data_IF_438107186242
#
_entry.id   IF_438107186242
#
_cell.length_a   1.000
_cell.length_b   1.000
_cell.length_c   1.000
_cell.angle_alpha   90.00
_cell.angle_beta   90.00
_cell.angle_gamma   90.00
#
_symmetry.space_group_name_H-M   'P 1'
#
loop_
_entity.id
_entity.type
_entity.pdbx_description
1 polymer ?
#
# COMPACT_ATOMS: atom_id res chain seq x y z
N UNK A 1 -2.93 -3.70 26.83
CA UNK A 1 -2.29 -4.21 25.26
C UNK A 1 -3.03 -2.88 24.61
N UNK A 2 -1.60 -2.64 23.82
CA UNK A 2 -2.05 -1.60 22.29
C UNK A 2 -1.76 -2.17 21.64
N UNK A 3 -3.38 -1.72 20.86
CA UNK A 3 -3.29 -2.38 19.46
C UNK A 3 -2.67 -2.24 18.52
N UNK A 4 -1.75 -3.19 17.75
CA UNK A 4 -0.43 -2.77 16.77
C UNK A 4 -1.70 -2.98 15.60
N UNK A 5 -1.51 -1.47 14.74
CA UNK A 5 -1.52 -1.06 13.14
C UNK A 5 -0.50 -1.55 12.51
N UNK A 6 -0.66 -2.19 11.28
CA UNK A 6 0.30 -2.87 10.27
C UNK A 6 -0.15 -1.97 8.99
N UNK A 7 0.95 -1.01 8.61
CA UNK A 7 1.07 -0.66 7.11
C UNK A 7 1.30 -0.85 6.48
N UNK A 8 0.26 -1.14 4.68
CA UNK A 8 1.14 -1.55 3.65
C UNK A 8 1.11 -0.06 2.75
N UNK A 9 1.70 -0.64 1.91
CA UNK A 9 2.01 -0.22 0.40
C UNK A 9 1.71 -0.96 -0.85
N UNK A 10 1.29 -0.66 -1.26
CA UNK A 10 0.54 -1.13 -2.67
C UNK A 10 2.07 -0.66 -3.77
N UNK A 11 3.06 -1.46 -4.25
CA UNK A 11 3.89 -0.80 -5.63
C UNK A 11 3.07 -0.70 -6.98
N UNK A 12 2.04 -1.71 -6.97
CA UNK A 12 1.05 -1.88 -8.21
C UNK A 12 0.36 -0.65 -8.38
N UNK A 13 0.01 0.15 -7.24
CA UNK A 13 -1.16 1.32 -7.74
C UNK A 13 -0.41 2.50 -6.89
N UNK A 14 0.45 2.51 -6.37
CA UNK A 14 1.04 3.33 -5.23
C UNK A 14 0.09 3.88 -3.99
N UNK A 15 -1.16 3.22 -3.66
CA UNK A 15 -2.04 3.01 -2.44
C UNK A 15 -1.30 2.59 -1.25
N UNK A 16 -1.90 2.49 -0.24
CA UNK A 16 -1.74 2.60 1.06
C UNK A 16 -2.72 1.76 2.00
N UNK A 17 -2.61 1.31 2.72
CA UNK A 17 -3.34 1.36 3.87
C UNK A 17 -3.09 0.95 5.06
N UNK A 18 -3.70 1.14 6.48
CA UNK A 18 -3.60 0.49 7.85
C UNK A 18 -4.78 -0.28 7.98
N UNK A 19 -4.29 -1.67 8.62
CA UNK A 19 -4.70 -2.69 8.98
C UNK A 19 -4.67 -3.42 10.40
N UNK A 20 -5.59 -3.75 10.69
CA UNK A 20 -4.93 -4.44 12.00
C UNK A 20 -4.35 -6.52 11.94
N UNK A 21 -4.92 -6.80 10.85
CA UNK A 21 -4.42 -7.83 9.97
C UNK A 21 -3.50 -8.39 8.95
N UNK A 22 -2.66 -9.25 9.02
CA UNK A 22 -1.53 -9.15 8.58
C UNK A 22 -1.97 -10.05 6.75
N UNK A 23 -3.12 -10.15 6.59
CA UNK A 23 -3.90 -10.77 5.72
C UNK A 23 -4.19 -9.89 4.40
N UNK A 24 -3.53 -9.08 4.37
CA UNK A 24 -4.51 -7.57 3.81
C UNK A 24 -3.82 -7.83 1.92
N UNK A 25 -5.05 -7.40 1.19
CA UNK A 25 -5.11 -7.19 0.02
C UNK A 25 -5.34 -6.08 -0.78
N UNK A 26 -4.55 -5.21 -1.31
CA UNK A 26 -4.68 -3.70 -1.81
C UNK A 26 -5.95 -3.26 -1.97
N UNK A 27 -6.78 -2.39 -0.97
CA UNK A 27 -8.20 -2.44 -1.33
C UNK A 27 -8.40 -2.02 -2.55
N UNK A 28 -7.57 -1.16 -2.89
CA UNK A 28 -7.61 -0.05 -4.19
C UNK A 28 -7.66 -1.49 -5.77
N UNK A 29 -6.47 -1.83 -6.02
CA UNK A 29 -6.42 -2.71 -6.81
C UNK A 29 -6.45 -3.98 -7.07
N UNK A 30 -6.69 -4.61 -5.64
CA UNK A 30 -7.11 -6.11 -5.57
C UNK A 30 -4.90 -6.78 -5.53
N UNK A 31 -4.40 -6.43 -5.64
CA UNK A 31 -2.96 -6.87 -5.73
C UNK A 31 -2.57 -7.37 -4.31
N UNK A 32 -2.39 -9.11 -4.85
CA UNK A 32 -1.67 -9.76 -3.70
C UNK A 32 -0.30 -9.40 -3.30
N UNK A 33 -0.31 -10.36 -1.70
CA UNK A 33 0.98 -9.91 -1.39
C UNK A 33 2.51 -9.68 -2.04
N UNK A 34 2.22 -10.26 -3.37
CA UNK A 34 4.00 -9.79 -4.09
C UNK A 34 3.88 -8.25 -4.25
N UNK A 35 2.99 -7.62 -4.41
CA UNK A 35 3.43 -6.10 -5.26
C UNK A 35 2.48 -5.67 -3.75
N UNK A 36 1.68 -5.83 -2.66
CA UNK A 36 1.30 -5.31 -1.01
C UNK A 36 2.24 -5.36 -0.69
N UNK A 37 2.70 -4.66 -0.25
CA UNK A 37 4.47 -4.67 0.67
C UNK A 37 4.00 -4.20 2.22
N UNK A 38 4.50 -5.01 3.28
CA UNK A 38 4.08 -4.46 5.19
C UNK A 38 5.36 -3.63 5.35
N UNK A 39 5.28 -2.16 5.52
CA UNK A 39 6.22 -1.30 5.86
C UNK A 39 6.77 -1.47 6.84
N UNK A 40 5.61 -2.12 8.08
CA UNK A 40 6.04 -1.67 9.60
C UNK A 40 4.50 -2.17 10.74
N UNK A 41 4.90 -2.17 11.31
CA UNK A 41 4.08 -2.19 12.55
C UNK A 41 4.53 -0.89 13.60
N UNK A 42 3.26 -0.49 14.12
CA UNK A 42 3.16 0.65 14.65
C UNK A 42 2.23 0.35 16.21
N UNK A 43 2.46 0.71 17.52
CA UNK A 43 1.66 0.13 18.44
C UNK A 43 1.58 1.74 19.62
N UNK A 44 2.68 2.33 19.08
CA UNK A 44 2.59 4.17 19.75
C UNK A 44 2.44 4.87 18.41
N UNK A 45 1.74 6.73 19.19
CA UNK A 45 1.73 7.62 17.98
C UNK A 45 2.72 7.89 17.48
N UNK A 46 4.60 7.70 18.01
CA UNK A 46 5.60 8.30 17.35
C UNK A 46 5.84 7.52 16.41
N UNK A 47 6.09 6.03 16.63
CA UNK A 47 6.05 4.86 15.03
C UNK A 47 5.05 5.32 14.43
N UNK A 48 3.66 5.97 14.73
CA UNK A 48 2.67 5.75 13.52
C UNK A 48 2.92 7.10 12.72
N UNK A 49 3.62 8.01 12.84
CA UNK A 49 4.17 9.20 12.36
C UNK A 49 5.42 8.60 11.37
N UNK A 50 6.46 7.86 12.07
CA UNK A 50 7.31 7.97 11.22
C UNK A 50 6.93 6.79 10.05
N UNK A 51 6.04 5.89 10.12
CA UNK A 51 5.75 5.09 9.13
C UNK A 51 4.80 5.63 8.26
N UNK A 52 4.06 6.88 8.32
CA UNK A 52 3.55 7.50 7.74
C UNK A 52 4.43 8.37 6.63
N UNK A 53 5.22 8.87 7.16
CA UNK A 53 6.22 9.68 6.61
C UNK A 53 7.29 8.64 5.74
N UNK A 54 7.43 7.51 6.21
CA UNK A 54 8.30 6.44 5.33
C UNK A 54 6.77 5.87 3.97
N UNK A 55 5.63 6.25 4.27
CA UNK A 55 4.41 5.43 3.20
C UNK A 55 4.52 7.18 2.43
N UNK A 56 4.58 8.03 2.91
CA UNK A 56 4.67 9.83 1.84
C UNK A 56 5.96 9.63 1.05
N UNK A 57 7.00 9.01 1.49
CA UNK A 57 7.99 8.73 0.26
C UNK A 57 8.10 7.86 -0.38
N UNK A 58 7.36 6.72 -0.33
CA UNK A 58 7.26 5.61 -0.80
C UNK A 58 5.91 6.10 -1.88
N UNK A 59 4.95 6.89 -1.66
CA UNK A 59 4.11 7.58 -2.69
C UNK A 59 4.76 8.01 -3.60
N UNK A 60 5.97 9.40 -3.22
CA UNK A 60 6.24 10.13 -4.00
C UNK A 60 7.41 9.12 -4.88
N UNK A 61 8.22 8.06 -4.54
CA UNK A 61 8.60 7.50 -5.21
C UNK A 61 8.10 6.70 -6.71
N UNK A 62 6.84 6.47 -6.35
CA UNK A 62 6.17 5.75 -6.90
C UNK A 62 5.60 6.54 -8.17
N UNK A 63 4.87 7.54 -7.78
CA UNK A 63 4.58 9.00 -8.22
C UNK A 63 5.44 9.08 -9.36
N UNK A 64 6.63 9.47 -8.85
CA UNK A 64 7.26 9.56 -9.72
C UNK A 64 8.26 8.65 -11.02
N UNK A 65 8.09 7.63 -10.65
CA UNK A 65 8.11 6.52 -11.65
C UNK A 65 7.17 6.20 -12.38
N UNK A 66 6.02 6.79 -11.96
CA UNK A 66 4.24 6.24 -12.58
C UNK A 66 3.80 7.31 -13.13
N UNK A 67 4.61 8.41 -13.90
CA UNK A 67 4.15 9.85 -13.93
C UNK A 67 3.20 9.28 -14.98
N UNK A 68 2.03 10.41 -14.78
CA UNK A 68 0.61 10.06 -15.11
C UNK A 68 -0.15 9.16 -14.66
N UNK A 69 -0.19 8.77 -14.15
CA UNK A 69 -1.07 7.18 -13.42
C UNK A 69 -1.24 7.72 -12.10
N UNK A 70 -2.87 7.81 -11.90
CA UNK A 70 -3.40 8.12 -10.44
C UNK A 70 -3.04 6.97 -9.42
N UNK A 71 -2.93 7.26 -8.07
CA UNK A 71 -2.75 6.33 -7.20
C UNK A 71 -3.63 6.14 -6.93
N UNK A 72 -3.61 4.97 -6.25
CA UNK A 72 -4.64 4.01 -5.78
C UNK A 72 -6.26 3.95 -6.92
N UNK A 73 -5.99 4.22 -8.06
CA UNK A 73 -7.07 3.70 -9.12
C UNK A 73 -6.61 2.24 -9.49
N UNK A 74 -7.16 1.72 -8.90
CA UNK A 74 -7.44 0.00 -8.94
C UNK A 74 -7.10 -0.20 -10.76
N UNK A 75 -5.92 -0.53 -11.27
CA UNK A 75 -5.97 -0.34 -12.72
C UNK A 75 -6.65 -1.75 -12.45
N UNK A 76 -7.98 -2.01 -13.82
CA UNK A 76 -9.17 -3.24 -13.96
C UNK A 76 -7.54 -4.17 -14.58
N UNK A 77 -7.05 -5.05 -14.00
CA UNK A 77 -6.11 -6.24 -14.34
C UNK A 77 -7.31 -6.45 -15.87
N UNK A 78 -6.42 -5.33 -16.75
CA UNK A 78 -6.70 -6.43 -18.67
C UNK A 78 -6.44 -7.86 -17.87
N UNK A 79 -7.79 -8.34 -18.39
CA UNK A 79 -7.69 -9.66 -18.73
C UNK A 79 -7.03 -10.14 -20.31
N UNK A 80 -5.85 -10.43 -20.13
CA UNK A 80 -5.34 -10.51 -21.18
C UNK A 80 -5.88 -11.84 -22.00
N UNK A 81 -6.32 -12.14 -23.04
CA UNK A 81 -7.31 -12.50 -23.34
C UNK A 81 -7.72 -14.00 -22.85
N UNK A 82 -9.21 -13.87 -22.40
CA UNK A 82 -10.27 -15.15 -22.80
C UNK A 82 -9.83 -15.38 -24.34
N UNK A 83 -8.95 -16.11 -24.98
CA UNK A 83 -8.99 -16.49 -26.01
C UNK A 83 -10.35 -17.66 -25.85
#
# INVERSE_FOLDING_TARGET
MATKVFYFFCQSCGGDTASYEHTAVCPYCRAGRKDFQLVGAASDPGERAELQSRLAELRAQWSHHNSGQPVGEGRPRKRWGRR
#
